data_IF_705559260215
#
_entry.id   IF_705559260215
#
_cell.length_a   1.000
_cell.length_b   1.000
_cell.length_c   1.000
_cell.angle_alpha   90.00
_cell.angle_beta   90.00
_cell.angle_gamma   90.00
#
_symmetry.space_group_name_H-M   'P 1'
#
loop_
_entity.id
_entity.type
_entity.pdbx_description
1 polymer ?
#
# COMPACT_ATOMS: atom_id res chain seq x y z
N UNK A 1 -30.26 6.41 0.57
CA UNK A 1 -28.48 6.76 0.94
C UNK A 1 -28.54 8.21 0.40
N UNK A 2 -28.01 8.59 1.75
CA UNK A 2 -27.93 10.17 1.20
C UNK A 2 -27.01 10.15 0.47
N UNK A 3 -26.93 11.26 -0.87
CA UNK A 3 -25.60 11.23 -1.57
C UNK A 3 -24.73 11.66 -1.09
N UNK A 4 -23.10 11.38 -1.83
CA UNK A 4 -21.79 11.75 -1.06
C UNK A 4 -22.05 13.27 -1.63
N UNK A 5 -21.02 13.78 -0.80
CA UNK A 5 -20.88 15.75 -1.16
C UNK A 5 -20.03 15.88 -1.66
N UNK A 6 -20.08 16.74 -2.69
CA UNK A 6 -18.69 16.99 -3.13
C UNK A 6 -17.23 16.71 -2.38
N UNK A 7 -16.97 17.25 -1.22
CA UNK A 7 -15.73 17.33 -0.33
C UNK A 7 -15.48 15.58 0.10
N UNK A 8 -16.67 15.05 -0.06
CA UNK A 8 -16.62 13.46 0.22
C UNK A 8 -15.61 12.83 -1.81
N UNK A 9 -16.48 13.41 -2.68
CA UNK A 9 -16.05 12.96 -3.79
C UNK A 9 -14.88 13.26 -4.26
N UNK A 10 -14.28 14.68 -3.63
CA UNK A 10 -12.69 15.49 -3.73
C UNK A 10 -11.82 14.19 -3.07
N UNK A 11 -12.30 14.45 -2.10
CA UNK A 11 -11.21 13.11 -0.72
C UNK A 11 -11.27 11.70 -1.59
N UNK A 12 -12.27 11.06 -1.89
CA UNK A 12 -12.02 9.40 -2.76
C UNK A 12 -11.01 9.35 -3.56
N UNK A 13 -11.59 11.06 -4.84
CA UNK A 13 -10.22 11.02 -5.67
C UNK A 13 -9.33 11.05 -5.32
N UNK A 14 -8.34 11.88 -4.32
CA UNK A 14 -7.14 12.21 -3.78
C UNK A 14 -6.99 10.92 -3.22
N UNK A 15 -7.67 9.92 -2.37
CA UNK A 15 -7.82 9.00 -2.06
C UNK A 15 -7.05 7.79 -3.08
N UNK A 16 -7.73 7.62 -3.96
CA UNK A 16 -7.26 6.87 -5.02
C UNK A 16 -6.29 7.18 -5.92
N UNK A 17 -6.25 8.38 -5.74
CA UNK A 17 -5.09 9.02 -6.83
C UNK A 17 -3.42 8.65 -6.08
N UNK A 18 -3.55 8.86 -4.70
CA UNK A 18 -2.02 8.58 -3.68
C UNK A 18 -1.90 6.88 -3.53
N UNK A 19 -3.27 5.92 -3.63
CA UNK A 19 -3.12 4.34 -3.62
C UNK A 19 -2.02 4.34 -4.86
N UNK A 20 -2.78 4.46 -6.01
CA UNK A 20 -2.10 4.40 -7.52
C UNK A 20 -0.81 5.11 -7.55
N UNK A 21 -0.52 5.87 -7.18
CA UNK A 21 0.95 6.58 -6.87
C UNK A 21 1.78 5.43 -6.23
N UNK A 22 1.39 5.09 -4.70
CA UNK A 22 2.00 4.31 -3.93
C UNK A 22 2.10 3.11 -4.50
N UNK A 23 1.25 2.77 -5.14
CA UNK A 23 1.79 1.01 -5.52
C UNK A 23 2.90 1.29 -7.31
N UNK A 24 2.13 2.06 -7.67
CA UNK A 24 3.33 2.12 -9.01
C UNK A 24 4.54 2.81 -8.35
N UNK A 25 5.12 3.25 -7.84
CA UNK A 25 6.56 3.90 -7.37
C UNK A 25 7.14 2.79 -6.71
N UNK A 26 6.10 1.83 -5.88
CA UNK A 26 7.22 0.74 -5.35
C UNK A 26 7.29 -0.64 -6.45
N UNK A 27 6.11 -0.75 -7.24
CA UNK A 27 6.66 -1.53 -9.04
C UNK A 27 7.97 -0.61 -9.43
N UNK A 28 7.62 0.19 -9.92
CA UNK A 28 8.88 1.33 -9.97
C UNK A 28 10.06 0.69 -9.68
N UNK A 29 10.55 0.89 -8.46
CA UNK A 29 11.45 1.51 -7.80
C UNK A 29 12.43 -0.51 -7.89
N UNK A 30 11.22 -1.29 -7.58
CA UNK A 30 11.64 -2.78 -7.85
C UNK A 30 11.92 -2.96 -9.34
N UNK A 31 11.60 -2.46 -9.96
CA UNK A 31 11.69 -2.90 -11.72
C UNK A 31 12.85 -2.03 -11.72
N UNK A 32 13.68 -1.04 -11.74
CA UNK A 32 14.78 -0.47 -11.66
C UNK A 32 15.66 -0.70 -10.83
N UNK A 33 16.09 -1.98 -9.74
CA UNK A 33 16.81 -2.45 -9.20
C UNK A 33 17.23 -0.96 -8.38
N UNK A 34 16.57 -0.41 -7.74
CA UNK A 34 16.91 0.43 -6.64
C UNK A 34 16.76 0.54 -5.40
N UNK A 35 17.97 0.92 -5.13
CA UNK A 35 18.27 0.56 -3.16
C UNK A 35 17.47 1.34 -2.28
N UNK A 36 16.13 0.58 -2.08
CA UNK A 36 14.89 1.26 -1.06
C UNK A 36 14.97 0.36 0.02
N UNK A 37 14.17 1.63 0.60
CA UNK A 37 13.61 0.83 2.18
C UNK A 37 11.57 0.29 1.29
N UNK A 38 11.31 -0.88 1.44
CA UNK A 38 9.59 -0.99 0.73
C UNK A 38 8.86 -1.27 2.33
N UNK A 39 8.15 -0.43 2.53
CA UNK A 39 7.15 -0.50 3.73
C UNK A 39 5.62 -1.33 3.26
N UNK A 40 5.91 -2.24 3.52
CA UNK A 40 4.06 -3.31 3.16
C UNK A 40 3.22 -3.29 4.42
N UNK A 41 2.45 -2.34 4.39
CA UNK A 41 1.33 -2.00 5.47
C UNK A 41 -0.23 -2.84 5.61
N UNK A 42 -0.26 -4.01 6.41
CA UNK A 42 -0.87 -4.81 6.82
C UNK A 42 -1.54 -4.83 8.10
N UNK A 43 -3.13 -5.06 7.59
CA UNK A 43 -4.29 -4.76 8.83
C UNK A 43 -3.85 -5.97 9.55
N UNK A 44 -4.51 -5.84 10.69
CA UNK A 44 -4.51 -7.63 11.95
C UNK A 44 -5.63 -8.24 10.88
N UNK A 45 -4.96 -9.51 11.36
CA UNK A 45 -6.08 -10.69 10.78
C UNK A 45 -6.95 -11.17 11.81
N UNK A 46 -7.29 -10.11 13.13
CA UNK A 46 -8.08 -10.60 14.41
C UNK A 46 -9.14 -9.68 14.23
N UNK A 47 -9.44 -8.55 12.79
CA UNK A 47 -10.66 -8.24 12.99
C UNK A 47 -11.51 -8.03 11.24
N UNK A 48 -12.65 -7.38 11.11
CA UNK A 48 -13.24 -7.80 9.87
C UNK A 48 -12.30 -7.33 8.63
N UNK A 49 -11.98 -8.20 7.89
CA UNK A 49 -11.24 -7.90 6.33
C UNK A 49 -11.31 -6.01 5.70
N UNK A 50 -12.59 -5.87 6.36
CA UNK A 50 -13.17 -4.32 5.93
C UNK A 50 -12.16 -3.44 6.94
N UNK A 51 -12.02 -3.86 8.29
CA UNK A 51 -11.45 -2.96 9.45
C UNK A 51 -10.13 -3.32 8.62
N UNK A 52 -9.81 -4.41 9.04
CA UNK A 52 -7.86 -4.55 8.40
C UNK A 52 -7.83 -3.86 7.08
N UNK A 53 -8.44 -3.96 6.13
CA UNK A 53 -7.75 -2.99 4.51
C UNK A 53 -7.92 -1.25 4.95
N UNK A 54 -9.22 -0.67 5.76
CA UNK A 54 -9.57 0.55 5.86
C UNK A 54 -8.07 1.17 6.87
N UNK A 55 -7.66 0.07 8.23
CA UNK A 55 -7.04 0.37 8.71
C UNK A 55 -5.62 0.39 8.03
N UNK A 56 -5.05 -0.45 7.21
CA UNK A 56 -3.61 -1.11 6.41
C UNK A 56 -4.16 0.33 5.77
N UNK A 57 -4.53 1.12 4.77
CA UNK A 57 -5.12 2.23 3.87
C UNK A 57 -4.83 3.28 4.84
N UNK A 58 -5.53 3.75 5.74
CA UNK A 58 -4.99 4.74 6.88
C UNK A 58 -3.97 5.03 7.16
N UNK A 59 -3.49 3.52 7.80
CA UNK A 59 -1.81 3.94 8.26
C UNK A 59 -0.73 4.02 7.20
N UNK A 60 -1.46 3.55 5.62
CA UNK A 60 -0.47 3.81 4.69
C UNK A 60 -0.39 5.22 4.74
N UNK A 61 -1.36 5.51 4.52
CA UNK A 61 -1.48 7.29 3.81
C UNK A 61 -0.90 8.00 5.16
N UNK A 62 -0.77 7.97 6.66
CA UNK A 62 0.01 8.63 7.54
C UNK A 62 1.28 8.47 7.81
N UNK A 63 1.86 7.08 7.84
CA UNK A 63 3.61 6.85 7.07
C UNK A 63 3.58 7.51 5.88
N UNK A 64 2.77 7.88 4.72
CA UNK A 64 3.91 8.29 3.32
C UNK A 64 3.98 10.07 4.06
N UNK A 65 3.04 10.34 4.69
CA UNK A 65 3.06 12.03 4.91
C UNK A 65 4.13 12.36 6.42
N UNK A 66 4.60 11.45 6.68
CA UNK A 66 5.84 11.14 8.04
C UNK A 66 7.01 11.11 7.08
N UNK A 67 7.17 10.00 5.69
CA UNK A 67 7.76 10.19 4.62
C UNK A 67 8.26 11.17 4.14
N UNK A 68 6.73 11.92 3.43
CA UNK A 68 7.46 13.23 2.56
C UNK A 68 8.08 14.70 3.57
N UNK A 69 7.38 14.58 4.81
CA UNK A 69 8.08 15.51 6.14
C UNK A 69 9.82 15.25 6.05
N UNK A 70 10.12 13.67 6.33
CA UNK A 70 11.65 13.56 6.24
C UNK A 70 12.55 13.56 4.82
N UNK A 71 11.58 13.44 3.98
CA UNK A 71 12.50 14.36 2.89
C UNK A 71 12.61 15.30 2.40
N UNK A 72 12.00 16.14 2.75
CA UNK A 72 11.61 17.60 3.15
C UNK A 72 12.63 18.37 3.86
N UNK A 73 13.29 17.85 4.94
CA UNK A 73 13.78 18.15 5.73
C UNK A 73 15.39 17.76 5.45
N UNK A 74 15.31 16.69 4.37
CA UNK A 74 16.51 16.03 4.25
C UNK A 74 17.07 15.05 5.05
N UNK A 75 16.53 14.80 5.84
CA UNK A 75 16.71 13.44 6.80
C UNK A 75 16.54 11.79 6.75
N UNK A 76 16.38 11.62 5.07
CA UNK A 76 16.44 10.22 5.01
C UNK A 76 17.65 9.84 4.02
N UNK A 77 18.26 8.77 4.92
CA UNK A 77 19.52 8.09 4.49
C UNK A 77 18.96 6.94 3.01
N UNK A 78 18.04 6.91 2.57
CA UNK A 78 17.41 5.77 1.73
C UNK A 78 15.76 6.24 1.08
N UNK A 79 15.66 6.01 -0.13
CA UNK A 79 14.39 6.35 -0.42
C UNK A 79 13.20 5.09 -0.13
N UNK A 80 12.15 5.54 0.72
CA UNK A 80 11.20 4.55 1.28
C UNK A 80 9.82 4.53 -0.07
N UNK A 81 9.88 3.31 -0.11
CA UNK A 81 8.09 3.22 -0.81
C UNK A 81 7.16 2.29 -0.24
N UNK A 82 5.82 2.78 0.13
CA UNK A 82 5.60 2.13 0.48
C UNK A 82 3.77 1.88 -0.07
N UNK A 83 3.35 0.29 0.35
CA UNK A 83 2.27 0.22 0.03
C UNK A 83 1.50 -0.32 1.21
N UNK A 84 -0.56 0.26 1.39
CA UNK A 84 -1.22 -0.79 1.49
C UNK A 84 -1.18 -2.25 1.14
N UNK A 85 -1.90 -3.13 1.95
CA UNK A 85 -2.09 -4.62 1.55
C UNK A 85 -2.92 -5.33 2.16
N UNK A 86 -3.88 -5.67 1.18
CA UNK A 86 -5.12 -6.03 1.61
C UNK A 86 -4.98 -7.36 1.92
N UNK A 87 -6.26 -7.94 3.34
CA UNK A 87 -5.93 -8.66 3.86
C UNK A 87 -6.32 -10.11 3.76
N UNK A 88 -5.98 -10.54 2.21
CA UNK A 88 -6.28 -11.58 1.35
C UNK A 88 -6.04 -11.25 0.20
N UNK A 89 -5.92 -12.48 -0.39
CA UNK A 89 -5.25 -12.82 -1.84
C UNK A 89 -6.33 -12.44 -3.33
N UNK A 90 -5.53 -11.90 -4.16
CA UNK A 90 -6.91 -11.20 -5.34
C UNK A 90 -7.42 -12.11 -5.66
N UNK A 91 -7.53 -13.61 -5.39
CA UNK A 91 -8.98 -14.56 -5.83
C UNK A 91 -9.90 -14.53 -4.45
N UNK A 92 -9.48 -14.52 -3.28
CA UNK A 92 -10.13 -14.22 -2.14
C UNK A 92 -11.10 -12.94 -2.28
N UNK A 93 -10.57 -11.73 -2.98
CA UNK A 93 -11.43 -10.23 -3.11
C UNK A 93 -12.12 -10.64 -3.71
N UNK A 94 -12.00 -11.80 -5.19
CA UNK A 94 -13.36 -12.16 -6.22
C UNK A 94 -14.63 -12.33 -5.24
N UNK A 95 -16.20 -11.43 -6.10
CA UNK A 95 -16.95 -11.93 -4.95
C UNK A 95 -17.12 -11.97 -3.64
N UNK A 96 -16.17 -10.97 -2.85
CA UNK A 96 -16.00 -10.50 -1.77
C UNK A 96 -17.05 -9.42 -1.02
N UNK A 97 -17.46 -9.46 0.05
CA UNK A 97 -18.06 -8.07 0.65
C UNK A 97 -16.98 -7.02 0.92
N UNK A 98 -15.36 -6.89 0.57
CA UNK A 98 -14.74 -6.08 0.63
C UNK A 98 -14.58 -5.55 -0.37
N UNK A 99 -15.01 -6.09 -1.88
CA UNK A 99 -14.78 -5.68 -3.25
C UNK A 99 -16.17 -4.92 -3.16
N UNK A 100 -17.41 -5.55 -2.81
CA UNK A 100 -18.55 -4.61 -2.92
C UNK A 100 -18.28 -3.24 -1.83
N UNK A 101 -17.61 -3.65 -1.14
CA UNK A 101 -17.29 -2.21 -0.11
C UNK A 101 -16.33 -1.11 -0.89
N UNK A 102 -14.95 -1.94 -1.24
CA UNK A 102 -13.89 -0.80 -1.93
C UNK A 102 -14.61 -0.55 -3.14
N UNK A 103 -15.53 -1.20 -3.80
CA UNK A 103 -15.98 -0.46 -5.39
C UNK A 103 -16.71 0.63 -4.94
N UNK A 104 -17.60 0.45 -4.27
CA UNK A 104 -17.94 2.24 -3.89
C UNK A 104 -17.34 3.57 -3.66
N UNK A 105 -16.28 3.26 -2.82
CA UNK A 105 -15.28 3.92 -3.04
C UNK A 105 -14.27 4.06 -4.33
N UNK A 106 -14.69 3.30 -5.08
CA UNK A 106 -13.73 3.63 -6.61
C UNK A 106 -12.42 2.98 -6.37
N UNK A 107 -12.45 2.39 -5.34
CA UNK A 107 -11.00 1.50 -5.48
C UNK A 107 -10.87 0.22 -6.30
N UNK A 108 -10.10 -0.39 -6.76
CA UNK A 108 -10.03 -1.57 -7.43
C UNK A 108 -8.28 -2.26 -7.33
N UNK A 109 -8.51 -3.21 -8.59
CA UNK A 109 -7.13 -3.95 -8.58
C UNK A 109 -6.25 -3.12 -9.40
N UNK A 110 -6.30 -1.86 -9.90
CA UNK A 110 -5.57 -0.80 -10.64
C UNK A 110 -4.60 -0.28 -9.52
N UNK A 111 -5.43 0.19 -7.72
CA UNK A 111 -4.77 0.87 -7.19
C UNK A 111 -4.49 0.14 -5.66
N UNK A 112 -4.97 -1.29 -5.67
CA UNK A 112 -4.62 -2.21 -4.19
C UNK A 112 -3.58 -3.21 -5.18
N UNK A 113 -2.79 -3.56 -3.23
CA UNK A 113 -1.64 -4.24 -3.26
C UNK A 113 -2.46 -5.80 -2.51
N UNK A 114 -2.29 -7.06 -2.80
CA UNK A 114 -2.89 -8.51 -2.20
C UNK A 114 -1.61 -8.84 -1.37
N UNK A 115 -2.24 -10.25 -0.40
CA UNK A 115 -1.28 -10.84 -0.02
C UNK A 115 0.00 -11.90 -0.78
N UNK A 116 -0.85 -12.53 -1.93
CA UNK A 116 -0.04 -13.11 -3.08
C UNK A 116 0.68 -12.16 -3.87
N UNK A 117 0.50 -10.74 -4.04
CA UNK A 117 1.54 -10.20 -4.43
C UNK A 117 2.77 -9.65 -3.13
N UNK A 118 2.67 -10.16 -2.19
CA UNK A 118 3.96 -10.08 -1.31
C UNK A 118 4.74 -11.42 -2.23
N UNK A 119 4.22 -12.05 -2.02
CA UNK A 119 5.34 -12.72 -2.63
C UNK A 119 6.25 -12.45 -3.96
N UNK A 120 5.62 -11.92 -4.90
CA UNK A 120 6.50 -11.54 -5.91
C UNK A 120 7.17 -10.41 -5.40
N UNK A 121 6.78 -9.28 -4.62
CA UNK A 121 7.41 -8.46 -4.48
C UNK A 121 9.09 -8.96 -3.60
N UNK A 122 8.83 -9.63 -2.71
CA UNK A 122 9.60 -10.96 -1.79
C UNK A 122 11.06 -11.09 -2.90
N UNK A 123 10.17 -12.00 -3.67
CA UNK A 123 10.74 -12.25 -5.09
C UNK A 123 11.48 -11.78 -5.95
N UNK A 124 10.63 -10.47 -6.50
CA UNK A 124 11.18 -9.45 -6.86
C UNK A 124 13.06 -9.10 -6.47
N UNK A 125 12.48 -8.59 -4.97
CA UNK A 125 13.28 -8.50 -3.92
C UNK A 125 15.06 -9.02 -3.95
N UNK A 126 14.71 -10.70 -3.63
CA UNK A 126 15.09 -11.56 -3.65
C UNK A 126 16.23 -11.71 -4.63
N UNK A 127 15.72 -11.83 -6.45
CA UNK A 127 16.63 -11.81 -7.50
C UNK A 127 17.15 -10.78 -7.36
N UNK A 128 17.10 -10.20 -7.06
CA UNK A 128 17.80 -8.66 -6.92
C UNK A 128 18.60 -8.64 -6.05
N UNK A 129 18.48 -8.74 -5.20
CA UNK A 129 20.05 -8.67 -3.74
C UNK A 129 20.87 -9.41 -3.98
N UNK A 130 20.94 -10.25 -5.76
CA UNK A 130 22.52 -10.52 -5.77
C UNK A 130 23.14 -10.04 -6.49
N UNK A 131 22.88 -8.47 -6.94
CA UNK A 131 23.56 -7.31 -6.79
C UNK A 131 23.97 -6.44 -5.20
N UNK A 132 25.15 -6.29 -5.40
CA UNK A 132 25.69 -5.80 -4.30
C UNK A 132 25.33 -4.45 -4.12
N UNK A 133 24.75 -3.74 -5.40
CA UNK A 133 24.17 -2.20 -5.34
C UNK A 133 22.56 -2.32 -4.71
N UNK A 134 22.04 -3.58 -4.95
CA UNK A 134 20.51 -3.38 -4.76
C UNK A 134 20.53 -4.35 -3.69
N UNK A 135 19.64 -3.77 -2.33
CA UNK A 135 19.15 -4.41 -1.34
C UNK A 135 17.88 -3.29 -0.76
N UNK A 136 16.85 -4.13 -1.69
CA UNK A 136 15.44 -3.29 -1.37
C UNK A 136 14.95 -4.03 0.32
N UNK A 137 15.40 -3.51 1.23
CA UNK A 137 14.92 -3.86 2.83
C UNK A 137 13.16 -3.47 2.95
N UNK A 138 12.81 -4.54 3.04
CA UNK A 138 11.15 -5.35 3.25
C UNK A 138 10.77 -5.02 4.32
N UNK A 139 10.05 -3.81 4.62
CA UNK A 139 9.48 -3.94 6.50
C UNK A 139 8.20 -4.34 6.38
N UNK A 140 7.71 -4.94 7.20
CA UNK A 140 6.56 -5.17 7.24
C UNK A 140 5.64 -4.16 8.34
N UNK A 141 4.62 -3.30 8.18
CA UNK A 141 4.44 -2.19 9.31
C UNK A 141 2.74 -2.89 9.43
N UNK A 142 2.48 -3.56 10.52
CA UNK A 142 1.06 -4.02 11.37
C UNK A 142 0.38 -2.38 11.75
N UNK A 143 -1.09 -2.32 11.08
CA UNK A 143 -1.62 -1.77 11.75
C UNK A 143 -2.49 -2.30 12.91
N UNK A 144 -2.11 -1.33 13.46
CA UNK A 144 -2.69 -1.24 14.63
C UNK A 144 -4.14 -1.14 14.81
N UNK A 145 -5.38 -1.75 14.86
CA UNK A 145 -6.50 -0.94 15.40
C UNK A 145 -6.67 -0.29 16.66
N UNK A 146 -7.01 1.13 16.64
CA UNK A 146 -7.09 1.97 17.41
C UNK A 146 -7.91 1.71 18.45
#
# INVERSE_FOLDING_TARGET
>A
MPGLSEEDILGLWRLRSLLHELKSSLFEALSRGEKCVLKLVVGSSEVSAIDAACSSIVRACHEHLKICKLEREGLKDLPMHLSPVMPMTAEQFDGSELKLFLSKLGLGYDVLLFLDSIEEVMHLSAESQMDPDFAARIDLVQARTA
#
